data_IF_518618118214
#
_entry.id   IF_518618118214
#
_cell.length_a   1.000
_cell.length_b   1.000
_cell.length_c   1.000
_cell.angle_alpha   90.00
_cell.angle_beta   90.00
_cell.angle_gamma   90.00
#
_symmetry.space_group_name_H-M   'P 1'
#
loop_
_entity.id
_entity.type
_entity.pdbx_description
1 polymer ?
#
# COMPACT_ATOMS: atom_id res chain seq x y z
N UNK A 1 -6.10 9.47 -0.52
CA UNK A 1 -4.94 9.84 -1.74
C UNK A 1 -5.28 7.77 -2.07
N UNK A 2 -5.42 7.45 -3.13
CA UNK A 2 -6.07 6.55 -3.66
C UNK A 2 -4.88 5.94 -4.94
N UNK A 3 -4.51 4.91 -4.85
CA UNK A 3 -3.36 4.23 -5.62
C UNK A 3 -4.28 4.20 -6.85
N UNK A 4 -3.39 5.15 -8.20
CA UNK A 4 -3.20 5.52 -9.25
C UNK A 4 -4.99 5.52 -9.78
N UNK A 5 -5.17 6.14 -9.64
CA UNK A 5 -6.14 6.28 -11.33
C UNK A 5 -5.00 7.23 -12.16
N UNK A 6 -4.77 6.94 -13.46
CA UNK A 6 -5.56 5.31 -14.35
C UNK A 6 -6.78 6.24 -14.89
N UNK A 7 -7.15 7.60 -15.52
CA UNK A 7 -7.65 8.06 -15.88
C UNK A 7 -7.29 9.50 -16.83
N UNK A 8 -6.30 9.23 -17.41
CA UNK A 8 -5.92 9.67 -18.92
C UNK A 8 -5.68 8.74 -20.26
N UNK A 9 -5.36 8.87 -21.26
CA UNK A 9 -4.98 8.59 -21.92
C UNK A 9 -6.01 7.14 -22.37
N UNK A 10 -7.34 6.85 -22.32
CA UNK A 10 -8.26 6.06 -23.78
C UNK A 10 -8.45 7.01 -24.75
N UNK A 11 -7.84 6.92 -25.46
CA UNK A 11 -7.74 7.48 -26.73
C UNK A 11 -6.90 6.79 -27.99
N UNK A 12 -7.91 6.01 -28.75
CA UNK A 12 -7.56 5.15 -29.80
C UNK A 12 -7.48 6.35 -31.12
N UNK A 13 -6.53 6.66 -31.61
CA UNK A 13 -6.15 7.52 -32.68
C UNK A 13 -6.56 6.43 -34.34
N UNK A 14 -7.83 7.12 -34.86
CA UNK A 14 -8.39 7.14 -36.24
C UNK A 14 -9.80 8.31 -36.30
N UNK A 15 -9.78 8.54 -37.32
CA UNK A 15 -9.44 8.72 -38.59
C UNK A 15 -10.00 10.28 -39.17
N UNK A 16 -9.45 11.11 -40.28
CA UNK A 16 -9.65 12.40 -40.62
C UNK A 16 -10.71 12.64 -41.39
N UNK A 17 -11.87 13.75 -41.58
CA UNK A 17 -11.93 14.99 -42.52
C UNK A 17 -12.63 16.05 -42.33
N UNK A 18 -11.67 17.07 -43.29
CA UNK A 18 -12.29 17.90 -44.25
C UNK A 18 -12.86 19.67 -43.10
N UNK A 19 -13.33 20.63 -43.30
CA UNK A 19 -13.05 21.96 -42.57
C UNK A 19 -14.15 22.79 -43.67
N UNK A 20 -13.99 23.94 -43.03
CA UNK A 20 -14.66 25.24 -43.33
C UNK A 20 -15.16 26.01 -42.67
N UNK A 21 -14.38 27.00 -42.79
CA UNK A 21 -14.66 28.64 -42.50
C UNK A 21 -15.09 29.43 -41.89
N UNK A 22 -14.52 30.45 -41.13
CA UNK A 22 -14.05 31.93 -41.65
C UNK A 22 -14.89 32.80 -40.48
N UNK A 23 -13.74 33.91 -40.16
CA UNK A 23 -13.76 35.51 -39.66
C UNK A 23 -14.47 35.90 -37.98
N UNK A 24 -13.51 36.48 -37.50
CA UNK A 24 -12.60 37.51 -37.82
C UNK A 24 -12.78 38.85 -36.71
N UNK A 25 -11.85 39.81 -36.58
CA UNK A 25 -10.78 41.00 -35.50
C UNK A 25 -10.93 40.62 -33.96
N UNK A 26 -10.01 41.21 -33.61
CA UNK A 26 -8.88 42.27 -34.07
C UNK A 26 -8.30 42.92 -32.97
N UNK A 27 -6.91 43.32 -33.10
CA UNK A 27 -6.41 44.05 -32.39
C UNK A 27 -5.76 44.29 -30.88
N UNK A 28 -4.98 44.98 -30.20
CA UNK A 28 -3.57 45.34 -30.76
C UNK A 28 -2.52 45.08 -29.79
N UNK A 29 -1.54 45.75 -28.84
CA UNK A 29 -0.19 45.65 -28.20
C UNK A 29 -0.30 46.15 -26.92
N UNK A 30 0.49 45.37 -25.91
CA UNK A 30 0.95 46.14 -24.88
C UNK A 30 1.95 45.38 -23.99
N UNK A 31 3.47 45.83 -23.62
CA UNK A 31 4.50 45.21 -23.06
C UNK A 31 4.52 45.48 -21.27
N UNK A 32 4.21 44.60 -20.29
CA UNK A 32 5.19 44.74 -19.55
C UNK A 32 6.12 44.00 -18.90
N UNK A 33 7.42 44.67 -18.26
CA UNK A 33 8.37 43.52 -17.58
C UNK A 33 8.51 43.10 -16.68
N UNK A 34 7.85 41.69 -16.08
CA UNK A 34 7.95 41.07 -14.64
C UNK A 34 8.83 39.81 -14.78
N UNK A 35 9.87 40.07 -13.70
CA UNK A 35 11.17 39.39 -13.55
C UNK A 35 10.60 37.60 -13.05
N UNK A 36 11.69 36.81 -13.10
CA UNK A 36 11.41 36.01 -13.00
C UNK A 36 11.06 34.92 -11.73
N UNK A 37 9.57 35.12 -10.97
CA UNK A 37 9.73 34.65 -9.68
C UNK A 37 9.76 33.33 -9.44
N UNK A 38 10.50 32.93 -8.74
CA UNK A 38 10.43 31.41 -8.45
C UNK A 38 9.75 30.10 -8.74
N UNK A 39 10.28 29.53 -9.73
CA UNK A 39 8.92 28.36 -9.66
C UNK A 39 8.59 27.41 -8.92
N UNK A 40 7.57 27.04 -8.83
CA UNK A 40 7.27 25.92 -8.21
C UNK A 40 7.44 24.38 -8.66
N UNK A 41 7.59 24.27 -9.72
CA UNK A 41 7.99 23.34 -10.94
C UNK A 41 8.75 21.94 -10.46
N UNK A 42 10.13 22.20 -9.88
CA UNK A 42 11.08 21.52 -9.58
C UNK A 42 10.43 20.37 -8.41
N UNK A 43 10.00 20.72 -7.73
CA UNK A 43 9.79 19.82 -6.47
C UNK A 43 8.55 18.98 -6.96
N UNK A 44 7.66 18.96 -7.57
CA UNK A 44 6.70 17.98 -8.30
C UNK A 44 7.28 17.04 -8.93
N UNK A 45 8.21 17.61 -10.13
CA UNK A 45 9.17 16.46 -10.74
C UNK A 45 10.01 15.95 -10.10
N UNK A 46 10.50 16.00 -8.92
CA UNK A 46 10.97 15.48 -8.17
C UNK A 46 10.53 14.48 -7.29
N UNK A 47 9.60 14.98 -6.63
CA UNK A 47 8.49 13.86 -6.18
C UNK A 47 8.11 12.74 -6.78
N UNK A 48 7.73 12.91 -8.15
CA UNK A 48 7.40 11.92 -9.12
C UNK A 48 8.43 10.38 -9.61
N UNK A 49 9.25 11.75 -9.36
CA UNK A 49 10.89 10.52 -9.51
C UNK A 49 11.19 9.63 -8.93
N UNK A 50 11.07 9.91 -7.40
CA UNK A 50 11.21 9.27 -6.40
C UNK A 50 9.79 8.13 -6.17
N UNK A 51 8.88 8.58 -6.39
CA UNK A 51 8.03 7.49 -6.15
C UNK A 51 7.88 6.41 -7.81
N UNK A 52 8.35 6.64 -8.73
CA UNK A 52 8.47 5.92 -9.83
C UNK A 52 9.80 4.77 -9.05
N UNK A 53 10.69 5.33 -8.53
CA UNK A 53 12.25 4.67 -8.28
C UNK A 53 11.45 3.84 -6.89
N UNK A 54 10.56 3.74 -5.98
CA UNK A 54 10.08 3.14 -5.41
C UNK A 54 9.00 2.11 -5.87
N UNK A 55 8.26 2.29 -6.74
CA UNK A 55 7.57 1.13 -7.07
C UNK A 55 8.33 0.77 -8.10
N UNK A 56 9.21 0.47 -8.76
CA UNK A 56 10.57 -0.04 -9.39
C UNK A 56 10.79 -1.00 -8.36
N UNK A 57 11.39 -0.67 -7.54
CA UNK A 57 11.84 -1.61 -5.79
C UNK A 57 11.09 -2.18 -5.66
N UNK A 58 9.42 -1.76 -5.73
CA UNK A 58 8.57 -2.60 -5.00
C UNK A 58 8.51 -4.14 -5.77
N UNK A 59 8.36 -4.00 -7.54
CA UNK A 59 8.40 -4.55 -8.51
C UNK A 59 9.43 -5.93 -8.14
N UNK A 60 10.97 -5.20 -8.25
CA UNK A 60 11.88 -5.83 -7.90
C UNK A 60 11.68 -7.18 -6.48
N UNK A 61 11.42 -6.05 -5.63
CA UNK A 61 10.82 -7.11 -4.12
C UNK A 61 9.96 -8.20 -4.06
N UNK A 62 8.85 -7.37 -4.75
CA UNK A 62 7.87 -8.55 -4.82
C UNK A 62 8.45 -9.95 -5.73
N UNK A 63 9.56 -9.76 -6.81
CA UNK A 63 10.14 -10.51 -7.63
C UNK A 63 11.18 -11.60 -6.72
N UNK A 64 11.61 -11.40 -5.65
CA UNK A 64 12.98 -11.92 -4.84
C UNK A 64 12.19 -12.68 -3.71
N UNK A 65 10.68 -11.95 -2.98
CA UNK A 65 9.76 -12.33 -2.43
C UNK A 65 9.61 -14.29 -3.18
N UNK A 66 8.28 -13.99 -4.52
CA UNK A 66 8.08 -15.05 -5.18
C UNK A 66 9.22 -15.64 -5.47
N UNK A 67 10.62 -15.98 -5.77
CA UNK A 67 11.67 -16.73 -6.28
C UNK A 67 12.31 -17.04 -4.46
N UNK A 68 11.84 -16.70 -3.87
CA UNK A 68 12.14 -16.96 -2.21
C UNK A 68 13.74 -16.54 -2.20
N UNK A 69 14.16 -15.94 -2.89
CA UNK A 69 15.40 -15.19 -2.94
C UNK A 69 15.78 -14.13 -2.03
N UNK A 70 16.87 -14.09 -0.80
CA UNK A 70 17.29 -12.67 -0.25
C UNK A 70 17.92 -11.76 -0.93
N UNK A 71 18.35 -10.67 -0.94
CA UNK A 71 18.53 -9.46 -1.87
C UNK A 71 19.58 -8.30 -0.89
N UNK A 72 20.54 -7.75 -1.59
CA UNK A 72 21.32 -7.04 -0.86
C UNK A 72 21.14 -5.46 -1.02
N UNK A 73 21.59 -4.56 -0.05
CA UNK A 73 21.29 -2.95 -0.85
C UNK A 73 21.72 -2.41 -1.75
N UNK A 74 23.06 -3.55 -2.56
CA UNK A 74 24.31 -3.05 -3.37
C UNK A 74 22.68 -3.40 -4.63
N UNK A 75 22.18 -4.79 -4.78
CA UNK A 75 21.29 -5.25 -5.62
C UNK A 75 20.15 -3.77 -5.57
N UNK A 76 19.59 -3.66 -4.37
CA UNK A 76 18.29 -2.59 -4.75
C UNK A 76 19.09 -0.93 -5.06
N UNK A 77 20.02 -0.76 -4.88
CA UNK A 77 21.07 0.48 -5.54
C UNK A 77 21.23 0.53 -7.13
N UNK A 78 20.61 -0.83 -7.41
CA UNK A 78 21.07 -1.29 -9.01
C UNK A 78 20.24 -0.97 -10.04
N UNK A 79 18.64 -1.25 -9.17
CA UNK A 79 17.43 -1.06 -9.79
C UNK A 79 16.88 0.62 -9.19
N UNK A 80 17.08 1.03 -8.26
CA UNK A 80 17.07 2.37 -7.65
C UNK A 80 17.66 3.34 -8.94
N UNK A 81 18.82 3.45 -8.94
CA UNK A 81 19.94 4.01 -9.85
C UNK A 81 20.83 4.57 -8.96
N UNK A 82 22.24 4.67 -9.56
CA UNK A 82 23.54 4.82 -8.99
C UNK A 82 23.89 6.39 -8.58
N UNK A 83 22.99 7.38 -8.84
CA UNK A 83 23.15 8.19 -8.68
C UNK A 83 22.05 9.19 -7.36
N UNK A 84 21.41 7.96 -6.77
CA UNK A 84 20.39 8.69 -5.96
C UNK A 84 20.58 7.73 -4.70
N UNK A 85 22.09 7.70 -4.49
CA UNK A 85 22.21 7.26 -3.28
C UNK A 85 21.89 7.89 -2.20
N UNK A 86 21.96 9.78 -1.92
CA UNK A 86 21.15 9.95 -0.96
C UNK A 86 20.07 9.95 -0.95
N UNK A 87 18.89 9.23 -2.05
CA UNK A 87 17.55 9.39 -1.90
C UNK A 87 17.07 7.64 -1.59
N UNK A 88 17.87 6.85 -1.72
CA UNK A 88 17.51 5.44 -1.14
C UNK A 88 17.03 5.77 0.01
N UNK A 89 17.33 6.04 1.19
CA UNK A 89 16.83 5.82 2.54
C UNK A 89 15.37 6.04 2.34
N UNK A 90 14.94 6.71 1.44
CA UNK A 90 13.58 7.53 1.27
C UNK A 90 12.65 6.25 0.44
N UNK A 91 13.31 5.96 -0.90
CA UNK A 91 12.59 5.04 -2.12
C UNK A 91 12.70 3.98 -1.09
N UNK A 92 13.67 3.25 -0.63
CA UNK A 92 13.77 1.96 0.61
C UNK A 92 12.36 2.02 1.59
N UNK A 93 12.33 3.16 2.22
CA UNK A 93 11.62 3.11 3.47
C UNK A 93 10.16 2.96 2.26
N UNK A 94 9.57 4.03 1.83
CA UNK A 94 8.37 4.06 0.93
C UNK A 94 8.43 2.93 0.26
N UNK A 95 9.39 2.12 -0.36
CA UNK A 95 8.91 0.15 -0.78
C UNK A 95 8.49 -0.68 0.07
N UNK A 96 9.69 -0.69 1.12
CA UNK A 96 8.83 -1.26 2.80
C UNK A 96 8.09 -1.16 2.69
N UNK A 97 7.41 0.50 3.16
CA UNK A 97 5.83 0.31 3.54
C UNK A 97 4.85 -0.06 2.63
N UNK A 98 5.12 -0.01 1.64
CA UNK A 98 3.93 -0.94 0.29
C UNK A 98 4.32 -2.20 0.64
N UNK A 99 5.11 -2.77 0.88
CA UNK A 99 5.36 -4.13 0.46
C UNK A 99 5.07 -4.36 2.12
N UNK A 100 4.76 -3.99 3.39
CA UNK A 100 4.04 -3.79 4.76
C UNK A 100 2.44 -3.87 4.40
N UNK A 101 2.03 -2.84 3.50
CA UNK A 101 0.56 -2.42 3.21
C UNK A 101 -0.16 -3.02 2.39
N UNK A 102 0.43 -3.00 1.69
CA UNK A 102 -0.37 -4.01 0.02
C UNK A 102 -0.29 -5.34 -0.39
N UNK A 103 1.38 -5.73 0.40
CA UNK A 103 1.52 -7.53 -0.06
C UNK A 103 1.73 -8.41 1.39
N UNK A 104 1.84 -7.70 2.63
CA UNK A 104 2.01 -8.04 4.05
C UNK A 104 3.21 -8.89 3.92
N UNK A 105 4.64 -7.90 3.69
CA UNK A 105 5.47 -8.67 3.71
C UNK A 105 6.38 -7.89 4.17
N UNK A 106 7.28 -8.44 5.70
CA UNK A 106 8.35 -7.60 5.71
C UNK A 106 9.67 -7.78 4.85
N UNK A 107 10.37 -6.33 4.71
CA UNK A 107 11.54 -6.63 4.10
C UNK A 107 12.59 -6.27 5.30
N UNK A 108 13.10 -7.26 5.73
CA UNK A 108 14.09 -7.50 7.53
C UNK A 108 15.70 -7.94 6.70
N UNK A 109 16.46 -6.96 7.33
CA UNK A 109 17.64 -7.24 7.47
C UNK A 109 18.14 -8.27 8.21
N UNK A 110 19.37 -8.86 8.04
CA UNK A 110 19.15 -10.32 8.65
C UNK A 110 20.62 -10.44 8.73
N UNK A 111 22.01 -9.44 7.96
CA UNK A 111 23.36 -9.28 8.06
C UNK A 111 23.62 -7.84 8.12
N UNK A 112 23.60 -7.17 9.14
CA UNK A 112 24.33 -5.47 8.89
C UNK A 112 25.71 -5.28 8.59
N UNK A 113 26.46 -5.83 8.24
CA UNK A 113 27.67 -6.27 7.72
C UNK A 113 27.79 -6.37 6.16
N UNK A 114 27.21 -7.32 5.56
CA UNK A 114 26.79 -7.16 4.13
C UNK A 114 24.95 -6.65 3.49
N UNK A 115 24.66 -5.88 4.38
CA UNK A 115 23.22 -5.11 4.27
C UNK A 115 22.68 -6.31 3.53
N UNK A 116 22.26 -7.50 3.60
CA UNK A 116 21.28 -8.45 3.27
C UNK A 116 20.08 -8.52 3.74
N UNK A 117 19.26 -8.95 3.55
CA UNK A 117 17.37 -8.64 3.40
C UNK A 117 16.84 -9.68 3.31
N UNK A 118 15.93 -10.23 3.70
CA UNK A 118 15.47 -11.34 3.72
C UNK A 118 13.76 -11.15 3.73
N UNK A 119 12.74 -11.69 2.39
CA UNK A 119 11.23 -11.33 2.40
C UNK A 119 10.74 -12.24 3.22
N UNK A 120 9.73 -11.64 4.49
CA UNK A 120 8.88 -12.51 5.07
C UNK A 120 7.27 -12.56 5.17
N UNK A 121 6.79 -13.27 5.30
CA UNK A 121 5.18 -13.23 5.51
C UNK A 121 5.10 -12.73 6.93
N UNK A 122 4.28 -11.62 6.38
CA UNK A 122 3.89 -10.86 7.98
C UNK A 122 3.09 -11.53 8.94
N UNK A 123 3.14 -11.24 9.98
CA UNK A 123 2.53 -12.05 11.20
C UNK A 123 2.63 -13.48 11.48
N UNK A 124 3.61 -14.09 10.75
CA UNK A 124 3.58 -16.15 10.48
C UNK A 124 2.58 -16.55 9.57
N UNK A 125 1.39 -15.23 8.67
CA UNK A 125 0.08 -15.86 8.21
C UNK A 125 0.43 -16.95 6.80
N UNK A 126 -0.02 -17.94 6.64
CA UNK A 126 0.57 -18.66 5.62
C UNK A 126 -0.62 -18.49 4.14
N UNK A 127 -1.18 -17.75 4.08
CA UNK A 127 -2.36 -17.28 3.31
C UNK A 127 -1.28 -16.87 1.72
N UNK A 128 -1.57 -17.54 1.00
CA UNK A 128 -0.53 -17.84 -0.48
C UNK A 128 -0.27 -19.00 -0.67
N UNK A 129 -0.46 -20.40 0.18
CA UNK A 129 -0.26 -21.82 -0.75
C UNK A 129 0.73 -22.49 -0.35
N UNK A 130 0.79 -23.46 -0.44
CA UNK A 130 1.92 -24.84 -0.76
C UNK A 130 2.87 -24.47 -1.76
N UNK A 131 4.14 -25.06 -1.41
CA UNK A 131 5.56 -24.51 -2.30
C UNK A 131 5.03 -25.43 -3.85
N UNK A 132 4.36 -25.53 -4.39
CA UNK A 132 3.71 -25.90 -5.20
C UNK A 132 3.80 -24.45 -6.96
N UNK A 133 5.10 -24.52 -7.31
CA UNK A 133 5.59 -23.71 -7.97
C UNK A 133 4.82 -21.73 -8.99
N UNK A 134 3.54 -21.97 -8.33
CA UNK A 134 2.82 -21.42 -9.49
C UNK A 134 2.69 -19.56 -8.13
N UNK A 135 3.46 -19.40 -7.06
CA UNK A 135 3.45 -18.47 -6.18
C UNK A 135 2.67 -17.03 -6.78
N UNK A 136 1.12 -17.05 -6.60
CA UNK A 136 0.14 -15.66 -6.67
C UNK A 136 1.09 -14.63 -6.36
N UNK A 137 0.08 -13.49 -6.31
CA UNK A 137 0.39 -12.28 -5.52
C UNK A 137 0.13 -12.41 -4.37
N UNK A 138 0.92 -11.67 -3.70
CA UNK A 138 0.99 -11.81 -2.01
C UNK A 138 -0.27 -10.76 -1.77
N UNK A 139 -1.51 -12.04 -1.02
CA UNK A 139 -2.90 -11.11 -0.67
C UNK A 139 -2.89 -11.08 0.59
N UNK A 140 -1.81 -11.37 1.55
CA UNK A 140 -1.63 -11.07 3.10
C UNK A 140 -1.86 -9.71 3.67
N UNK A 141 -1.24 -8.68 2.99
CA UNK A 141 -1.87 -7.45 3.13
C UNK A 141 -3.44 -7.26 3.23
N UNK A 142 -3.89 -7.51 2.49
CA UNK A 142 -5.44 -7.49 2.48
C UNK A 142 -6.25 -8.12 3.63
N UNK A 143 -5.57 -9.00 3.88
CA UNK A 143 -6.30 -10.17 4.40
C UNK A 143 -5.93 -9.29 6.07
N UNK A 144 -4.66 -9.18 6.62
CA UNK A 144 -4.70 -8.35 7.58
C UNK A 144 -4.96 -7.28 7.56
N UNK A 145 -5.45 -5.93 6.71
CA UNK A 145 -6.28 -5.08 6.74
C UNK A 145 -8.09 -5.58 7.23
N UNK A 146 -8.64 -6.84 6.51
CA UNK A 146 -9.96 -7.28 6.94
C UNK A 146 -9.91 -7.59 8.24
N UNK A 147 -8.86 -8.23 8.80
CA UNK A 147 -9.06 -8.84 10.41
C UNK A 147 -8.56 -7.66 10.80
N UNK A 148 -7.97 -6.95 10.66
CA UNK A 148 -8.27 -5.51 11.35
C UNK A 148 -9.68 -4.38 11.15
N UNK A 149 -10.41 -4.27 10.50
CA UNK A 149 -11.73 -4.41 10.17
C UNK A 149 -12.39 -4.74 11.34
N UNK A 150 -12.29 -6.02 11.21
CA UNK A 150 -13.24 -7.00 12.35
C UNK A 150 -12.54 -6.73 13.58
N UNK A 151 -11.49 -6.53 13.72
CA UNK A 151 -10.73 -6.03 14.96
C UNK A 151 -11.53 -4.64 15.76
N UNK A 152 -11.44 -4.03 15.15
CA UNK A 152 -12.19 -2.32 14.94
C UNK A 152 -13.47 -2.32 15.30
N UNK A 153 -14.49 -2.96 14.49
CA UNK A 153 -15.60 -3.39 14.64
C UNK A 153 -16.70 -3.79 15.91
N UNK A 154 -15.14 -4.72 16.34
CA UNK A 154 -15.87 -5.27 17.58
C UNK A 154 -16.30 -6.90 17.26
N UNK A 155 -15.25 -7.73 16.80
CA UNK A 155 -15.18 -8.79 16.35
C UNK A 155 -16.22 -9.46 15.09
N UNK A 156 -17.61 -8.40 14.89
CA UNK A 156 -18.34 -8.64 13.39
C UNK A 156 -18.11 -7.48 12.59
N UNK A 157 -17.90 -7.41 11.93
CA UNK A 157 -17.70 -6.73 10.53
C UNK A 157 -18.78 -6.54 9.36
N UNK A 158 -19.88 -5.71 9.61
CA UNK A 158 -20.42 -5.66 8.65
C UNK A 158 -20.26 -5.43 7.31
N UNK A 159 -20.57 -6.13 6.57
CA UNK A 159 -20.25 -6.09 5.00
C UNK A 159 -19.84 -4.86 3.71
N UNK A 160 -20.73 -3.97 4.61
CA UNK A 160 -20.76 -2.48 3.99
C UNK A 160 -19.97 -1.78 4.47
N UNK A 161 -19.20 -1.72 6.08
CA UNK A 161 -18.07 -1.14 6.63
C UNK A 161 -17.13 -1.92 5.80
N UNK A 162 -16.60 -3.37 5.49
CA UNK A 162 -15.44 -3.48 5.06
C UNK A 162 -14.84 -2.84 3.65
N UNK A 163 -16.53 -2.92 2.81
CA UNK A 163 -16.08 -2.47 1.74
C UNK A 163 -16.01 -0.99 1.53
N UNK A 164 -16.49 -0.49 2.71
CA UNK A 164 -16.26 0.90 2.86
C UNK A 164 -14.42 1.64 2.85
N UNK A 165 -14.03 0.43 3.43
CA UNK A 165 -12.73 0.77 4.26
C UNK A 165 -11.87 0.38 3.09
N UNK A 166 -12.40 -1.12 2.19
CA UNK A 166 -11.45 -1.72 1.20
C UNK A 166 -11.44 -0.34 0.02
N UNK A 167 -12.63 0.11 -0.05
CA UNK A 167 -12.68 1.32 -0.86
C UNK A 167 -11.66 2.55 -1.53
N UNK A 168 -11.29 2.20 0.06
CA UNK A 168 -10.01 3.59 0.42
C UNK A 168 -8.95 3.69 -0.20
N UNK A 169 -8.74 2.03 -0.04
CA UNK A 169 -7.02 1.08 -0.79
C UNK A 169 -7.35 0.68 -2.18
N UNK A 170 -8.83 1.43 -2.87
CA UNK A 170 -9.02 1.10 -4.12
C UNK A 170 -9.72 -0.31 -4.57
N UNK A 171 -10.07 -1.04 -3.88
CA UNK A 171 -10.85 -2.72 -3.75
C UNK A 171 -11.50 -2.63 -3.70
N UNK A 172 -12.49 -2.96 -4.97
CA UNK A 172 -14.08 -2.92 -4.63
C UNK A 172 -14.51 -3.97 -5.57
N UNK A 173 -15.96 -4.58 -4.71
CA UNK A 173 -16.50 -5.62 -5.24
C UNK A 173 -16.87 -5.69 -6.81
N UNK A 174 -16.76 -7.23 -7.18
CA UNK A 174 -17.03 -7.16 -8.80
C UNK A 174 -16.43 -6.29 -9.69
N UNK A 175 -15.02 -5.60 -9.27
CA UNK A 175 -14.20 -5.38 -10.07
C UNK A 175 -12.80 -6.12 -9.75
N UNK A 176 -12.32 -6.72 -10.86
CA UNK A 176 -10.95 -7.24 -10.85
C UNK A 176 -9.74 -6.41 -10.56
N UNK A 177 -9.13 -6.58 -9.60
CA UNK A 177 -8.40 -5.86 -9.17
C UNK A 177 -6.42 -6.68 -9.51
N UNK A 178 -5.81 -5.93 -10.01
CA UNK A 178 -4.55 -6.42 -10.62
C UNK A 178 -3.48 -7.20 -9.51
N UNK A 179 -3.58 -6.81 -8.02
CA UNK A 179 -2.88 -7.82 -7.34
C UNK A 179 -3.86 -9.12 -6.72
N UNK A 180 -5.21 -8.79 -6.62
CA UNK A 180 -5.74 -9.15 -5.81
C UNK A 180 -6.70 -10.26 -6.61
N UNK A 181 -7.02 -10.26 -7.64
CA UNK A 181 -8.28 -10.81 -8.55
C UNK A 181 -9.54 -10.43 -8.20
N UNK A 182 -10.70 -10.95 -8.36
CA UNK A 182 -11.68 -10.64 -8.03
C UNK A 182 -12.03 -10.53 -6.42
N UNK A 183 -12.26 -9.46 -6.14
CA UNK A 183 -11.98 -9.27 -4.47
C UNK A 183 -13.49 -9.83 -3.53
N UNK A 184 -14.33 -9.85 -4.42
CA UNK A 184 -15.71 -10.56 -3.58
C UNK A 184 -15.40 -12.13 -3.59
N UNK A 185 -14.90 -12.84 -4.00
CA UNK A 185 -14.55 -14.38 -4.30
C UNK A 185 -13.75 -14.19 -3.69
N UNK A 186 -12.53 -13.78 -3.30
CA UNK A 186 -11.36 -13.75 -2.46
C UNK A 186 -11.97 -13.80 -1.00
N UNK A 187 -12.65 -13.02 -0.69
CA UNK A 187 -13.17 -12.50 0.88
C UNK A 187 -14.31 -13.33 1.22
N UNK A 188 -14.97 -13.70 -0.06
CA UNK A 188 -16.52 -14.42 0.50
C UNK A 188 -16.61 -15.79 0.06
N UNK A 189 -15.36 -16.46 -0.47
CA UNK A 189 -15.45 -17.67 -1.01
C UNK A 189 -14.11 -18.11 -0.69
N UNK A 190 -12.70 -18.05 -1.11
CA UNK A 190 -11.40 -18.23 -0.91
C UNK A 190 -11.02 -18.46 0.71
N UNK A 191 -11.33 -17.29 1.45
CA UNK A 191 -10.49 -16.92 2.85
C UNK A 191 -12.01 -17.70 4.12
N UNK A 192 -12.44 -17.59 3.30
CA UNK A 192 -14.41 -18.46 4.16
C UNK A 192 -13.23 -20.03 4.06
N UNK A 193 -12.93 -20.87 2.40
CA UNK A 193 -12.45 -22.01 2.35
C UNK A 193 -11.11 -22.43 3.28
N UNK A 194 -10.53 -21.32 3.20
CA UNK A 194 -8.93 -21.26 3.76
C UNK A 194 -8.98 -20.97 4.96
N UNK A 195 -10.44 -20.88 6.15
CA UNK A 195 -10.97 -20.68 7.28
C UNK A 195 -10.25 -19.62 7.81
N UNK A 196 -9.64 -18.30 7.17
CA UNK A 196 -8.86 -17.25 7.65
C UNK A 196 -10.78 -16.24 8.60
N UNK A 197 -11.94 -16.05 7.63
CA UNK A 197 -12.81 -15.43 8.02
C UNK A 197 -13.80 -16.08 8.04
N UNK A 198 -14.80 -16.11 8.20
CA UNK A 198 -16.32 -16.07 8.73
C UNK A 198 -17.02 -15.12 7.97
N UNK A 199 -18.18 -15.47 7.04
CA UNK A 199 -18.86 -14.59 6.11
C UNK A 199 -20.29 -15.16 6.30
N UNK A 200 -21.28 -14.57 6.93
CA UNK A 200 -22.66 -15.16 7.30
C UNK A 200 -23.71 -14.09 7.22
N UNK A 201 -24.85 -14.14 7.28
CA UNK A 201 -25.94 -13.51 7.39
C UNK A 201 -26.82 -12.70 8.94
N UNK A 202 -26.66 -11.43 9.08
CA UNK A 202 -27.14 -11.32 10.11
C UNK A 202 -28.04 -11.78 10.62
N UNK A 203 -28.96 -12.37 11.73
CA UNK A 203 -29.98 -13.19 12.17
C UNK A 203 -30.89 -12.02 12.17
N UNK A 204 -32.23 -12.80 11.96
CA UNK A 204 -33.31 -11.95 11.60
C UNK A 204 -33.52 -10.11 10.85
N UNK A 205 -32.37 -10.11 10.11
CA UNK A 205 -31.91 -9.27 9.07
C UNK A 205 -32.97 -9.17 8.30
N UNK A 206 -33.77 -8.12 7.96
CA UNK A 206 -34.92 -7.89 6.92
C UNK A 206 -34.69 -6.28 6.30
N UNK A 207 -34.04 -5.90 5.07
CA UNK A 207 -33.49 -6.96 4.11
C UNK A 207 -32.21 -7.34 4.81
N UNK A 208 -31.83 -8.75 3.92
CA UNK A 208 -31.06 -9.31 4.43
C UNK A 208 -29.68 -8.85 4.36
N UNK A 209 -28.61 -8.59 5.44
CA UNK A 209 -27.47 -8.52 5.62
C UNK A 209 -26.20 -9.30 5.79
N UNK A 210 -25.01 -9.00 5.68
CA UNK A 210 -23.97 -9.79 6.07
C UNK A 210 -23.13 -9.24 6.97
N UNK A 211 -22.45 -10.57 7.72
CA UNK A 211 -21.11 -9.81 8.21
C UNK A 211 -19.75 -10.77 8.11
N UNK A 212 -18.77 -10.26 8.59
CA UNK A 212 -17.28 -11.05 8.49
C UNK A 212 -17.13 -10.81 9.61
N UNK A 213 -16.27 -12.11 10.14
CA UNK A 213 -15.51 -12.05 11.22
C UNK A 213 -14.41 -13.11 10.97
N UNK A 214 -13.62 -12.89 12.69
CA UNK A 214 -12.30 -13.85 12.07
C UNK A 214 -12.55 -15.46 12.50
N UNK A 215 -12.13 -16.65 11.08
CA UNK A 215 -12.23 -17.85 11.02
C UNK A 215 -11.56 -18.35 12.07
N UNK A 216 -11.20 -19.71 12.09
CA UNK A 216 -10.82 -20.62 13.02
C UNK A 216 -9.07 -20.56 12.81
N UNK A 217 -8.79 -20.64 11.76
CA UNK A 217 -7.36 -20.26 11.28
C UNK A 217 -6.64 -19.09 11.87
N UNK A 218 -7.40 -17.87 11.69
CA UNK A 218 -6.69 -16.79 11.94
C UNK A 218 -6.71 -16.63 13.52
N UNK A 219 -7.17 -17.01 14.40
CA UNK A 219 -7.19 -17.49 15.84
C UNK A 219 -6.04 -18.67 15.89
N UNK A 220 -5.78 -19.78 14.67
CA UNK A 220 -4.38 -20.10 15.12
C UNK A 220 -2.99 -19.65 14.84
N UNK A 221 -2.83 -19.20 14.07
CA UNK A 221 -1.76 -18.61 13.25
C UNK A 221 -1.35 -16.93 13.32
N UNK A 222 -2.54 -16.26 14.16
CA UNK A 222 -2.22 -14.61 14.53
C UNK A 222 -3.02 -14.66 15.50
N UNK A 223 -3.04 -13.17 16.21
CA UNK A 223 -3.29 -13.03 17.78
C UNK A 223 -4.53 -11.52 17.22
N UNK A 224 -5.99 -11.44 18.09
CA UNK A 224 -5.87 -9.68 17.67
C UNK A 224 -4.77 -8.99 18.24
N UNK A 225 -4.34 -8.66 19.34
CA UNK A 225 -3.43 -8.09 19.84
C UNK A 225 -1.91 -8.13 18.96
N UNK A 226 -1.91 -8.99 18.14
CA UNK A 226 -0.60 -8.94 17.37
C UNK A 226 -1.03 -7.96 15.75
N UNK A 227 -2.52 -8.29 15.34
CA UNK A 227 -2.99 -7.50 13.84
C UNK A 227 -2.84 -6.08 14.95
N UNK A 228 -3.48 -5.70 15.72
CA UNK A 228 -3.61 -4.24 16.33
C UNK A 228 -1.92 -3.52 16.38
N UNK A 229 -1.14 -4.43 17.02
CA UNK A 229 0.23 -4.43 17.24
C UNK A 229 1.06 -4.06 15.64
N UNK A 230 0.92 -4.49 14.95
CA UNK A 230 1.15 -4.50 12.97
C UNK A 230 0.56 -2.96 12.74
N UNK A 231 -0.64 -2.85 12.90
CA UNK A 231 -1.19 -1.50 11.78
C UNK A 231 -1.08 -0.46 12.58
N UNK A 232 -0.54 -0.74 14.32
CA UNK A 232 0.03 0.53 14.96
C UNK A 232 1.38 0.94 14.74
N UNK A 233 2.39 0.01 14.12
CA UNK A 233 3.32 -0.40 13.77
C UNK A 233 4.02 0.46 12.48
N UNK A 234 2.59 0.05 11.49
CA UNK A 234 2.93 0.91 10.17
C UNK A 234 2.26 2.04 10.10
N UNK A 235 1.42 2.33 10.67
CA UNK A 235 0.82 3.82 10.52
C UNK A 235 1.66 4.45 11.82
N UNK A 236 2.22 4.70 12.99
CA UNK A 236 3.89 5.17 13.28
C UNK A 236 4.88 5.08 12.10
N UNK A 237 4.75 4.27 11.37
CA UNK A 237 5.88 4.48 10.26
C UNK A 237 5.43 5.88 9.37
N UNK A 238 4.35 6.01 9.49
CA UNK A 238 4.07 6.96 8.87
C UNK A 238 3.94 8.67 9.14
N UNK A 239 4.36 8.25 10.44
CA UNK A 239 4.56 9.95 10.92
C UNK A 239 6.08 10.49 10.57
N UNK A 240 6.41 11.83 10.28
CA UNK A 240 7.45 12.02 9.86
C UNK A 240 8.09 12.32 11.68
N UNK A 241 8.79 11.94 12.28
CA UNK A 241 9.44 11.98 13.68
C UNK A 241 9.13 12.64 14.47
N UNK A 242 7.87 13.65 14.55
CA UNK A 242 7.60 14.42 15.21
C UNK A 242 7.50 13.83 17.01
N UNK A 243 6.79 12.78 17.13
CA UNK A 243 7.14 11.90 18.70
C UNK A 243 8.06 11.62 19.15
N UNK A 244 9.32 12.16 19.09
CA UNK A 244 10.62 12.10 19.47
C UNK A 244 10.95 13.32 20.71
N UNK A 245 9.82 13.97 20.77
CA UNK A 245 10.10 14.87 21.87
C UNK A 245 9.42 15.03 22.93
N UNK A 246 8.92 14.19 23.52
CA UNK A 246 8.09 14.37 24.91
C UNK A 246 8.74 12.69 26.04
N UNK A 247 9.96 12.18 26.01
CA UNK A 247 10.81 11.42 26.99
C UNK A 247 11.90 12.05 27.66
N UNK A 248 12.33 12.88 27.20
CA UNK A 248 13.25 13.90 27.93
C UNK A 248 13.14 14.82 28.56
N UNK A 249 11.96 15.19 29.49
CA UNK A 249 11.01 16.29 30.42
C UNK A 249 10.76 15.44 31.38
N UNK A 250 10.95 14.13 32.04
CA UNK A 250 11.14 13.63 33.31
C UNK A 250 12.13 13.08 33.73
N UNK A 251 13.23 14.20 33.97
CA UNK A 251 14.64 14.49 34.89
C UNK A 251 15.01 15.42 34.67
N UNK A 252 14.51 16.05 35.98
CA UNK A 252 15.13 17.02 36.99
C UNK A 252 14.12 17.90 37.79
N UNK A 253 13.63 16.91 38.76
CA UNK A 253 13.08 17.70 39.99
C UNK A 253 12.95 16.84 41.21
N UNK A 254 13.99 16.02 41.44
CA UNK A 254 14.54 15.37 43.06
C UNK A 254 15.84 15.64 43.19
N UNK A 255 16.58 16.51 43.24
CA UNK A 255 17.86 16.34 43.52
C UNK A 255 17.63 17.81 44.22
N UNK A 256 17.40 18.89 45.12
CA UNK A 256 17.32 20.14 45.70
C UNK A 256 16.72 19.96 47.36
N UNK A 257 17.26 20.15 47.93
CA UNK A 257 16.85 20.37 49.74
C UNK A 257 16.48 21.61 50.20
#
# INVERSE_FOLDING_TARGET
LSLWKLEEDLQDPKEAQGPVDAQLYGAEEGEEALSPSSSPSSTSSFSSTLHRKAADLVAFLVLKYRTQQPTSQAEMLEVVGKDDQDAFPVIFGQASECMQLVFGVDVKEVDPSDHSYVLVTVLGLTCGGLPSGEQGMPKTGLLVVLLGVILLEGDCAPEEKVWETLGVMGVYAGKEHVIYGEPRELLTNVWVQEGYVEYRQVPGSDPACYEFLWGPRAYAETSKFQVLEYLLRVSRGQQPSSLALSEKAVSDEEEGA
#
